data_IF_503072018442
#
_entry.id   IF_503072018442
#
_cell.length_a   1.000
_cell.length_b   1.000
_cell.length_c   1.000
_cell.angle_alpha   90.00
_cell.angle_beta   90.00
_cell.angle_gamma   90.00
#
_symmetry.space_group_name_H-M   'P 1'
#
loop_
_entity.id
_entity.type
_entity.pdbx_description
1 polymer ?
#
# COMPACT_ATOMS: atom_id res chain seq x y z
N UNK A 1 -33.23 52.19 -7.95
CA UNK A 1 -31.42 51.75 -7.60
C UNK A 1 -31.35 51.05 -6.84
N UNK A 2 -31.41 50.95 -5.04
CA UNK A 2 -31.42 50.64 -4.26
C UNK A 2 -31.30 48.92 -4.32
N UNK A 3 -32.81 48.63 -4.81
CA UNK A 3 -33.09 47.19 -5.12
C UNK A 3 -32.17 46.16 -6.17
N UNK A 4 -31.48 47.11 -7.00
CA UNK A 4 -30.56 46.59 -7.92
C UNK A 4 -29.31 46.43 -7.13
N UNK A 5 -28.64 47.48 -6.55
CA UNK A 5 -27.01 47.26 -5.80
C UNK A 5 -27.18 46.50 -4.98
N UNK A 6 -28.31 45.84 -4.00
CA UNK A 6 -28.67 45.04 -2.95
C UNK A 6 -28.63 43.58 -3.38
N UNK A 7 -29.19 43.25 -4.62
CA UNK A 7 -29.24 42.19 -5.38
C UNK A 7 -27.44 41.61 -6.12
N UNK A 8 -27.12 42.69 -6.01
CA UNK A 8 -25.25 42.78 -6.73
C UNK A 8 -24.87 42.38 -5.72
N UNK A 9 -24.80 43.08 -4.87
CA UNK A 9 -23.93 43.19 -3.23
C UNK A 9 -24.30 41.22 -2.88
N UNK A 10 -25.43 40.70 -2.90
CA UNK A 10 -25.23 39.40 -2.39
C UNK A 10 -24.98 38.50 -3.59
N UNK A 11 -25.10 38.57 -4.87
CA UNK A 11 -24.31 37.99 -5.91
C UNK A 11 -22.71 37.45 -5.61
N UNK A 12 -22.52 38.90 -5.60
CA UNK A 12 -21.03 39.32 -5.23
C UNK A 12 -20.40 38.39 -4.20
N UNK A 13 -21.11 38.63 -2.92
CA UNK A 13 -20.98 37.53 -1.51
C UNK A 13 -20.88 36.24 -1.86
N UNK A 14 -21.97 35.82 -2.55
CA UNK A 14 -22.06 34.22 -2.99
C UNK A 14 -20.63 34.01 -4.24
N UNK A 15 -20.66 34.55 -4.24
CA UNK A 15 -19.35 34.52 -5.78
C UNK A 15 -17.99 34.40 -4.91
N UNK A 16 -17.80 35.70 -4.31
CA UNK A 16 -16.48 35.38 -2.90
C UNK A 16 -16.91 34.24 -2.29
N UNK A 17 -17.69 33.76 -1.59
CA UNK A 17 -17.56 32.49 -0.79
C UNK A 17 -17.76 31.30 -1.41
N UNK A 18 -18.44 31.30 -2.48
CA UNK A 18 -18.20 29.75 -3.59
C UNK A 18 -16.49 29.94 -4.11
N UNK A 19 -15.94 30.90 -4.42
CA UNK A 19 -14.41 31.18 -4.83
C UNK A 19 -13.49 30.73 -3.24
N UNK A 20 -13.80 31.50 -2.06
CA UNK A 20 -12.90 31.19 -1.14
C UNK A 20 -12.47 29.36 -0.66
N UNK A 21 -14.32 28.83 -0.46
CA UNK A 21 -14.71 27.45 -0.38
C UNK A 21 -14.01 26.42 -1.42
N UNK A 22 -13.99 26.80 -3.07
CA UNK A 22 -13.19 25.85 -4.02
C UNK A 22 -11.69 26.61 -3.70
N UNK A 23 -10.90 27.67 -3.35
CA UNK A 23 -9.66 27.78 -3.02
C UNK A 23 -9.46 27.07 -1.75
N UNK A 24 -10.03 26.53 -0.52
CA UNK A 24 -9.86 25.87 0.32
C UNK A 24 -10.06 24.13 0.36
N UNK A 25 -10.95 24.01 -0.64
CA UNK A 25 -11.02 22.71 -1.29
C UNK A 25 -10.37 22.31 -1.97
N UNK A 26 -9.31 22.72 -2.40
CA UNK A 26 -7.82 22.72 -3.03
C UNK A 26 -6.43 23.08 -1.93
N UNK A 27 -7.02 22.79 -0.56
CA UNK A 27 -6.08 22.09 -0.12
C UNK A 27 -6.21 20.69 0.09
N UNK A 28 -5.06 20.23 -1.48
CA UNK A 28 -4.54 19.13 -1.58
C UNK A 28 -4.98 17.98 -0.66
N UNK A 29 -5.90 17.10 -0.89
CA UNK A 29 -5.45 15.51 0.28
C UNK A 29 -4.41 15.39 -0.51
N UNK A 30 -2.73 15.68 0.23
CA UNK A 30 -2.33 15.44 0.51
C UNK A 30 -2.24 13.78 1.37
N UNK A 31 -2.64 12.57 -0.06
CA UNK A 31 -2.58 11.69 0.91
C UNK A 31 -1.48 11.31 1.62
N UNK A 32 -2.51 10.59 3.02
CA UNK A 32 -1.51 10.60 3.78
C UNK A 32 -0.07 9.84 3.50
N UNK A 33 1.55 9.93 3.95
CA UNK A 33 2.25 9.19 3.70
C UNK A 33 1.90 7.81 3.78
N UNK A 34 1.11 7.27 4.90
CA UNK A 34 0.66 5.81 4.77
C UNK A 34 -0.06 5.36 3.53
N UNK A 35 -0.89 6.42 2.93
CA UNK A 35 -1.37 5.61 1.61
C UNK A 35 -0.38 5.86 0.99
N UNK A 36 0.49 6.57 0.43
CA UNK A 36 1.28 6.47 -0.65
C UNK A 36 2.70 5.51 -0.77
N UNK A 37 2.91 5.04 0.57
CA UNK A 37 3.35 3.76 1.03
C UNK A 37 2.69 2.48 0.73
N UNK A 38 1.64 2.35 1.01
CA UNK A 38 0.78 1.30 0.26
C UNK A 38 0.90 0.93 -0.63
N UNK A 39 0.67 2.55 -1.63
CA UNK A 39 0.86 2.27 -2.97
C UNK A 39 2.03 2.11 -3.68
N UNK A 40 2.92 2.72 -3.37
CA UNK A 40 3.84 2.08 -3.34
C UNK A 40 5.30 0.43 -3.31
N UNK A 41 4.41 0.09 -1.89
CA UNK A 41 4.49 -1.49 -1.60
C UNK A 41 3.99 -2.00 -2.80
N UNK A 42 2.28 -1.79 -3.24
CA UNK A 42 1.78 -2.40 -4.30
C UNK A 42 2.56 -2.32 -6.03
N UNK A 43 2.77 -1.64 -5.70
CA UNK A 43 3.49 -0.89 -7.11
C UNK A 43 5.15 -1.58 -7.14
N UNK A 44 6.05 -1.60 -6.10
CA UNK A 44 6.93 -2.38 -6.25
C UNK A 44 7.67 -3.87 -6.90
N UNK A 45 6.29 -4.52 -6.79
CA UNK A 45 6.34 -6.07 -7.57
C UNK A 45 5.95 -6.03 -9.30
N UNK A 46 5.88 -4.89 -9.48
CA UNK A 46 5.81 -4.57 -11.26
C UNK A 46 7.31 -4.54 -11.80
N UNK A 47 8.13 -3.84 -11.57
CA UNK A 47 9.27 -3.23 -12.02
C UNK A 47 10.48 -4.53 -12.29
N UNK A 48 10.40 -5.81 -11.53
CA UNK A 48 10.79 -6.74 -11.70
C UNK A 48 10.98 -7.36 -12.77
N UNK A 49 10.76 -7.17 -13.99
CA UNK A 49 10.76 -7.63 -15.32
C UNK A 49 11.35 -9.29 -15.20
N UNK A 50 10.46 -10.27 -15.07
CA UNK A 50 11.26 -11.55 -14.24
C UNK A 50 11.81 -12.39 -15.48
N UNK A 51 13.15 -11.78 -15.35
CA UNK A 51 14.29 -12.50 -16.19
C UNK A 51 14.69 -13.67 -15.53
N UNK A 52 13.78 -15.26 -16.10
CA UNK A 52 13.91 -16.48 -15.17
C UNK A 52 15.15 -16.35 -15.06
N UNK A 53 16.03 -16.37 -14.31
CA UNK A 53 17.10 -17.31 -14.13
C UNK A 53 18.12 -16.59 -14.08
N UNK A 54 19.26 -17.00 -13.27
CA UNK A 54 20.78 -17.05 -12.65
C UNK A 54 21.37 -15.74 -12.94
N UNK A 55 21.80 -14.85 -11.76
CA UNK A 55 22.58 -15.49 -10.83
C UNK A 55 22.54 -14.57 -9.66
N UNK A 56 22.57 -14.81 -8.06
CA UNK A 56 23.46 -14.43 -7.23
C UNK A 56 22.95 -13.24 -6.54
N UNK A 57 21.62 -12.39 -6.48
CA UNK A 57 21.52 -11.69 -5.98
C UNK A 57 19.73 -11.09 -6.13
N UNK A 58 19.15 -12.02 -6.13
CA UNK A 58 17.58 -11.62 -5.81
C UNK A 58 17.21 -11.78 -4.17
N UNK A 59 17.33 -11.26 -3.43
CA UNK A 59 17.14 -11.26 -1.59
C UNK A 59 15.76 -11.59 -1.62
N UNK A 60 14.61 -11.53 -2.65
CA UNK A 60 13.16 -11.30 -2.65
C UNK A 60 12.69 -12.94 -2.85
N UNK A 61 13.07 -13.61 -3.44
CA UNK A 61 12.78 -15.05 -3.65
C UNK A 61 13.90 -16.25 -3.45
N UNK A 62 13.49 -16.87 -2.52
CA UNK A 62 14.10 -18.59 -2.07
C UNK A 62 13.61 -19.47 -3.62
N UNK A 63 14.75 -19.98 -4.13
CA UNK A 63 14.60 -21.00 -5.12
C UNK A 63 14.52 -22.64 -4.45
N UNK A 64 14.02 -23.25 -5.03
CA UNK A 64 13.84 -24.79 -4.34
C UNK A 64 13.03 -24.58 -3.45
N UNK A 65 11.87 -23.45 -2.67
CA UNK A 65 11.22 -23.31 -1.97
C UNK A 65 9.35 -23.24 -2.29
N UNK A 66 8.89 -23.48 -1.17
CA UNK A 66 7.76 -23.54 -1.22
C UNK A 66 6.80 -22.75 -0.32
N UNK A 67 5.89 -21.82 -0.20
CA UNK A 67 5.09 -21.29 0.69
C UNK A 67 4.13 -22.58 1.47
N UNK A 68 4.74 -22.35 2.56
CA UNK A 68 4.03 -22.69 4.11
C UNK A 68 4.01 -21.74 4.87
N UNK A 69 3.06 -22.59 5.91
CA UNK A 69 3.07 -22.39 7.43
C UNK A 69 3.66 -22.81 8.79
N UNK A 70 3.74 -22.40 9.74
CA UNK A 70 4.37 -23.12 10.73
C UNK A 70 3.34 -22.48 11.88
N UNK A 71 2.74 -23.44 12.82
CA UNK A 71 1.76 -23.06 14.52
C UNK A 71 2.77 -22.81 15.14
N UNK A 72 2.94 -20.98 15.91
CA UNK A 72 3.55 -20.39 16.89
C UNK A 72 2.45 -20.53 17.90
N UNK A 73 2.73 -20.69 19.34
CA UNK A 73 2.18 -20.54 20.52
C UNK A 73 2.19 -19.55 21.03
N UNK A 74 1.57 -18.32 21.01
CA UNK A 74 1.43 -16.99 21.98
C UNK A 74 1.15 -17.48 23.50
N UNK A 75 2.15 -17.22 24.64
CA UNK A 75 1.23 -17.44 25.88
C UNK A 75 0.30 -16.89 26.55
N UNK A 76 0.78 -15.56 26.06
CA UNK A 76 -0.33 -14.21 26.88
C UNK A 76 -1.57 -14.58 26.37
N UNK A 77 -1.74 -15.07 25.15
CA UNK A 77 -3.63 -15.40 24.49
C UNK A 77 -3.97 -16.78 25.01
N UNK A 78 -3.14 -17.62 25.12
CA UNK A 78 -3.15 -19.02 24.94
C UNK A 78 -4.14 -19.44 23.95
N UNK A 79 -3.20 -19.01 22.90
CA UNK A 79 -3.72 -19.44 21.52
C UNK A 79 -2.63 -19.91 20.66
N UNK A 80 -2.81 -19.94 19.14
CA UNK A 80 -1.97 -20.62 18.17
C UNK A 80 -2.00 -19.29 17.37
N UNK A 81 -1.47 -19.39 16.72
CA UNK A 81 -1.55 -18.31 15.27
C UNK A 81 -0.41 -19.47 14.17
N UNK A 82 -0.68 -19.02 12.97
CA UNK A 82 -0.15 -19.31 11.64
C UNK A 82 0.84 -18.35 11.33
N UNK A 83 2.36 -18.44 10.92
CA UNK A 83 3.20 -17.57 10.70
C UNK A 83 3.71 -17.95 9.38
N UNK A 84 3.46 -17.19 7.98
CA UNK A 84 4.19 -17.41 6.81
C UNK A 84 5.57 -17.93 6.83
N UNK A 85 5.63 -18.98 5.97
CA UNK A 85 7.56 -19.43 6.35
C UNK A 85 7.36 -19.88 4.89
N UNK A 86 8.71 -20.19 4.40
CA UNK A 86 9.15 -20.64 2.77
C UNK A 86 9.55 -22.45 4.00
N UNK A 87 9.06 -23.27 3.03
CA UNK A 87 9.08 -24.84 3.40
C UNK A 87 10.55 -25.52 2.13
N UNK A 88 11.50 -26.15 2.49
CA UNK A 88 12.36 -26.38 1.65
C UNK A 88 11.96 -27.36 0.47
N UNK A 89 11.61 -27.87 -0.70
CA UNK A 89 11.08 -28.85 -1.67
C UNK A 89 12.15 -29.53 -2.37
N UNK A 90 13.34 -28.79 -2.49
CA UNK A 90 14.31 -29.80 -3.62
C UNK A 90 13.68 -29.37 -5.13
N UNK A 91 12.53 -28.63 -5.26
CA UNK A 91 12.02 -28.57 -6.71
C UNK A 91 12.30 -27.28 -6.88
N UNK A 92 13.45 -27.21 -8.32
CA UNK A 92 14.60 -25.95 -8.68
C UNK A 92 13.25 -25.07 -9.56
N UNK A 93 12.38 -25.19 -9.78
CA UNK A 93 10.78 -24.52 -10.24
C UNK A 93 9.85 -23.44 -9.07
N UNK A 94 10.71 -24.70 -7.69
CA UNK A 94 9.70 -23.36 -6.91
C UNK A 94 10.24 -22.11 -6.48
N UNK A 95 9.75 -21.36 -5.57
CA UNK A 95 10.49 -20.60 -5.04
C UNK A 95 8.95 -20.08 -3.98
N UNK A 96 9.63 -19.13 -3.09
CA UNK A 96 8.73 -18.31 -2.04
C UNK A 96 9.16 -17.36 -1.42
N UNK A 97 8.86 -15.82 -1.35
CA UNK A 97 8.82 -14.89 -0.74
C UNK A 97 8.62 -14.40 0.49
N UNK A 98 8.65 -15.46 1.62
CA UNK A 98 8.57 -15.28 2.84
C UNK A 98 9.86 -14.81 3.70
N UNK A 99 9.66 -13.89 4.52
CA UNK A 99 11.25 -13.24 4.70
C UNK A 99 11.48 -14.80 5.39
N UNK A 100 11.21 -15.62 6.40
CA UNK A 100 11.56 -17.14 7.12
C UNK A 100 11.51 -18.35 6.10
N UNK A 101 12.41 -19.08 7.11
CA UNK A 101 12.35 -20.46 6.70
C UNK A 101 11.36 -21.35 7.53
N UNK A 102 10.88 -22.39 7.50
CA UNK A 102 10.27 -22.76 8.48
C UNK A 102 10.83 -23.86 9.37
N UNK A 103 10.69 -23.47 10.52
CA UNK A 103 11.38 -24.58 11.30
C UNK A 103 11.46 -26.14 11.19
#
# INVERSE_FOLDING_TARGET
>A
MKKKLMKLAFAAALAVAAGVTAYHAQDKETLSDLVLANVEALAGGENTGGDHGNDNDDEVFKKGYAASTYKLYIPEFNMYTEIPCCKYTGNKYSACSATDVCP
#
